data_IF_868054636745
#
_entry.id   IF_868054636745
#
_cell.length_a   1.000
_cell.length_b   1.000
_cell.length_c   1.000
_cell.angle_alpha   90.00
_cell.angle_beta   90.00
_cell.angle_gamma   90.00
#
_symmetry.space_group_name_H-M   'P 1'
#
loop_
_entity.id
_entity.type
_entity.pdbx_description
1 polymer ?
#
# COMPACT_ATOMS: atom_id res chain seq x y z
N UNK A 1 20.50 1.45 40.68
CA UNK A 1 19.12 2.15 40.66
C UNK A 1 19.08 2.73 39.83
N UNK A 2 18.25 2.06 38.68
CA UNK A 2 18.03 2.53 37.29
C UNK A 2 17.14 3.75 37.33
N UNK A 3 17.79 4.67 36.56
CA UNK A 3 17.15 5.97 35.47
C UNK A 3 15.83 5.85 35.55
N UNK A 4 14.73 6.16 35.84
CA UNK A 4 13.70 6.74 35.70
C UNK A 4 13.13 7.81 36.76
N UNK A 5 12.96 8.45 35.65
CA UNK A 5 12.43 9.68 35.84
C UNK A 5 12.55 10.79 35.48
N UNK A 6 13.14 11.60 34.49
CA UNK A 6 12.61 13.11 34.31
C UNK A 6 13.32 13.59 32.83
N UNK A 7 12.36 13.73 31.77
CA UNK A 7 11.78 14.22 30.88
C UNK A 7 11.10 14.28 30.69
N UNK A 8 9.83 15.17 30.75
CA UNK A 8 8.73 15.36 30.73
C UNK A 8 7.76 14.42 29.85
N UNK A 9 6.90 13.65 30.31
CA UNK A 9 5.46 13.65 29.95
C UNK A 9 4.97 13.80 28.55
N UNK A 10 5.53 13.50 27.57
CA UNK A 10 5.07 12.89 25.65
C UNK A 10 6.23 12.34 25.21
N UNK A 11 5.52 11.06 25.51
CA UNK A 11 5.51 9.71 25.05
C UNK A 11 5.86 10.67 22.90
N UNK A 12 6.76 10.88 22.34
CA UNK A 12 6.92 11.10 21.22
C UNK A 12 6.24 9.95 20.33
N UNK A 13 5.00 10.75 19.27
CA UNK A 13 4.32 9.96 18.39
C UNK A 13 3.18 9.91 18.85
N UNK A 14 1.83 9.60 18.01
CA UNK A 14 0.39 9.57 18.24
C UNK A 14 0.31 8.31 19.27
N UNK A 15 1.37 7.23 19.37
CA UNK A 15 0.88 5.92 20.33
C UNK A 15 2.03 5.38 20.78
N UNK A 16 2.76 5.82 21.88
CA UNK A 16 3.39 4.83 22.66
C UNK A 16 4.10 3.18 21.90
N UNK A 17 5.19 3.09 21.76
CA UNK A 17 5.77 1.97 21.59
C UNK A 17 6.92 1.64 22.16
N UNK A 18 6.35 0.32 22.94
CA UNK A 18 7.67 -0.22 24.24
C UNK A 18 8.62 -0.84 22.61
N UNK A 19 9.85 -0.83 23.30
CA UNK A 19 10.73 -1.13 22.49
C UNK A 19 11.26 -0.41 21.51
N UNK A 20 10.42 0.55 21.41
CA UNK A 20 10.96 1.73 19.79
C UNK A 20 11.29 2.76 20.22
N UNK A 21 12.52 3.35 19.92
CA UNK A 21 13.03 5.26 20.20
C UNK A 21 11.86 6.04 19.25
N UNK A 22 10.75 6.61 19.64
CA UNK A 22 9.97 7.31 19.06
C UNK A 22 10.68 8.77 19.30
N UNK A 23 10.62 9.79 18.25
CA UNK A 23 11.02 11.05 18.37
C UNK A 23 10.36 11.95 17.56
N UNK A 24 9.71 13.51 18.25
CA UNK A 24 8.72 14.23 17.50
C UNK A 24 10.10 15.38 17.09
N UNK A 25 9.57 15.55 15.96
CA UNK A 25 10.38 16.86 15.40
C UNK A 25 9.88 17.74 15.99
N UNK A 26 10.63 18.73 16.25
CA UNK A 26 10.48 20.54 17.10
C UNK A 26 10.99 21.21 16.01
N UNK A 27 10.14 21.65 14.93
CA UNK A 27 10.94 22.46 14.21
C UNK A 27 11.20 24.04 14.59
N UNK A 28 10.38 24.51 15.31
CA UNK A 28 10.23 25.67 16.62
C UNK A 28 11.94 25.98 16.97
N UNK A 29 12.31 24.68 17.60
CA UNK A 29 13.67 24.50 18.25
C UNK A 29 15.03 24.25 16.73
N UNK A 30 15.09 24.00 15.58
CA UNK A 30 15.53 23.76 14.77
C UNK A 30 15.74 22.23 14.88
N UNK A 31 14.79 21.36 15.65
CA UNK A 31 15.08 19.99 15.80
C UNK A 31 14.24 19.15 14.37
N UNK A 32 14.87 19.02 13.28
CA UNK A 32 14.16 18.88 12.04
C UNK A 32 14.24 17.14 11.97
N UNK A 33 13.42 16.51 10.53
CA UNK A 33 14.28 15.54 10.33
C UNK A 33 15.52 15.05 10.03
N UNK A 34 15.70 16.41 9.41
CA UNK A 34 17.65 16.13 8.70
C UNK A 34 18.12 15.80 10.08
N UNK A 35 17.73 16.79 11.05
CA UNK A 35 18.89 16.47 12.73
C UNK A 35 18.57 14.93 13.13
N UNK A 36 17.24 15.33 13.41
CA UNK A 36 17.13 13.71 13.79
C UNK A 36 17.71 12.47 13.66
N UNK A 37 17.20 12.26 12.24
CA UNK A 37 17.88 10.81 10.78
C UNK A 37 19.66 11.55 11.13
N UNK A 38 20.29 12.38 10.92
CA UNK A 38 21.57 12.19 11.26
C UNK A 38 22.01 11.62 12.57
N UNK A 39 21.84 12.02 13.75
CA UNK A 39 20.99 11.39 15.39
C UNK A 39 20.92 10.27 15.01
N UNK A 40 20.08 9.56 14.62
CA UNK A 40 19.96 7.89 14.55
C UNK A 40 21.31 7.23 14.02
N UNK A 41 21.20 7.97 12.83
CA UNK A 41 22.80 7.15 11.89
C UNK A 41 23.91 7.11 12.90
N UNK A 42 24.09 7.70 13.55
CA UNK A 42 25.19 7.72 14.33
C UNK A 42 25.20 6.59 15.60
N UNK A 43 24.10 6.67 15.98
CA UNK A 43 23.48 5.24 16.86
C UNK A 43 23.49 4.00 16.13
N UNK A 44 23.93 3.66 14.85
CA UNK A 44 23.60 2.59 13.78
C UNK A 44 23.03 1.54 14.22
N UNK A 45 21.30 2.04 13.77
CA UNK A 45 20.12 1.69 14.43
C UNK A 45 19.85 0.34 12.69
N UNK A 46 19.06 -0.20 13.60
CA UNK A 46 18.46 -1.53 12.67
C UNK A 46 17.26 -0.51 11.65
N UNK A 47 16.35 -0.13 12.40
CA UNK A 47 15.47 0.22 11.56
C UNK A 47 15.44 1.21 11.46
N UNK A 48 14.20 2.49 10.83
CA UNK A 48 14.26 3.75 10.74
C UNK A 48 13.19 3.66 10.12
N UNK A 49 11.91 4.48 10.68
CA UNK A 49 10.98 5.07 9.73
C UNK A 49 10.85 6.39 9.82
N UNK A 50 10.42 7.33 8.30
CA UNK A 50 10.42 8.49 8.04
C UNK A 50 9.24 8.90 7.12
N UNK A 51 8.69 9.68 7.18
CA UNK A 51 7.39 10.00 5.85
C UNK A 51 8.51 10.75 4.41
N UNK A 52 8.18 10.57 4.01
CA UNK A 52 8.85 11.12 2.53
C UNK A 52 8.09 12.25 1.90
N UNK A 53 8.42 13.52 2.36
CA UNK A 53 7.84 14.68 1.98
C UNK A 53 8.25 15.60 0.72
N UNK A 54 9.49 15.34 0.86
CA UNK A 54 10.63 16.27 0.17
C UNK A 54 11.89 15.44 -0.66
N UNK A 55 12.49 16.46 -1.31
CA UNK A 55 13.99 15.74 -1.69
C UNK A 55 14.97 15.70 -0.65
N UNK A 56 14.78 16.27 0.64
CA UNK A 56 15.66 16.40 1.54
C UNK A 56 15.57 15.12 2.52
N UNK A 57 14.22 14.64 3.06
CA UNK A 57 13.40 13.63 3.68
C UNK A 57 13.47 12.29 2.84
N UNK A 58 13.74 12.61 1.87
CA UNK A 58 14.19 10.99 0.64
C UNK A 58 15.59 10.96 0.26
N UNK A 59 16.32 11.85 0.32
CA UNK A 59 17.41 11.73 -0.03
C UNK A 59 18.54 11.05 1.29
N UNK A 60 17.66 11.55 2.52
CA UNK A 60 17.97 11.18 3.89
C UNK A 60 17.73 9.57 3.99
N UNK A 61 16.39 9.19 3.54
CA UNK A 61 15.86 7.35 4.04
C UNK A 61 17.25 6.80 2.83
N UNK A 62 17.56 7.44 1.53
CA UNK A 62 18.52 6.53 0.96
C UNK A 62 19.99 6.29 1.17
N UNK A 63 20.06 7.37 2.11
CA UNK A 63 21.73 7.49 2.39
C UNK A 63 21.07 6.68 4.38
N UNK A 64 19.97 6.34 4.81
CA UNK A 64 20.34 5.28 5.75
C UNK A 64 20.47 3.81 5.17
N UNK A 65 19.55 3.83 4.21
CA UNK A 65 19.30 2.62 3.38
C UNK A 65 20.76 2.09 2.81
N UNK A 66 21.46 3.25 2.29
CA UNK A 66 22.98 2.61 1.50
C UNK A 66 23.95 2.28 2.58
N UNK A 67 23.88 2.33 3.96
CA UNK A 67 24.47 1.90 5.35
C UNK A 67 23.60 0.50 5.88
N UNK A 68 23.03 -0.08 5.22
CA UNK A 68 22.73 -1.40 5.49
C UNK A 68 21.41 -1.08 7.13
N UNK A 69 20.99 0.29 6.98
CA UNK A 69 19.76 0.26 8.03
C UNK A 69 17.86 -0.35 7.24
N UNK A 70 17.31 -0.95 7.78
CA UNK A 70 15.96 -1.13 7.07
C UNK A 70 15.21 0.53 7.25
N UNK A 71 14.62 0.37 6.11
CA UNK A 71 14.06 1.87 6.01
C UNK A 71 12.44 1.58 5.86
N UNK A 72 11.49 1.99 7.22
CA UNK A 72 10.14 2.26 6.49
C UNK A 72 9.92 3.49 6.25
N UNK A 73 9.12 3.33 4.78
CA UNK A 73 8.88 5.05 4.45
C UNK A 73 7.64 4.99 4.27
N UNK A 74 6.94 5.97 4.07
CA UNK A 74 5.21 6.35 3.47
C UNK A 74 5.75 7.60 2.09
N UNK A 75 4.98 7.24 1.24
CA UNK A 75 5.26 8.50 0.29
C UNK A 75 3.20 8.49 -0.21
N UNK A 76 2.68 9.32 -0.98
CA UNK A 76 1.46 9.71 -1.44
C UNK A 76 1.66 9.41 -3.16
N UNK A 77 1.02 8.58 -3.08
CA UNK A 77 0.97 7.81 -4.80
C UNK A 77 -0.29 7.38 -4.95
N UNK A 78 -0.56 6.42 -6.00
CA UNK A 78 -1.76 6.01 -6.96
C UNK A 78 -1.68 4.75 -6.67
N UNK A 79 -0.52 4.22 -7.57
CA UNK A 79 0.04 2.99 -7.39
C UNK A 79 0.93 2.84 -6.86
N UNK A 80 1.86 1.30 -6.99
CA UNK A 80 2.94 0.65 -6.28
C UNK A 80 4.21 1.25 -7.17
N UNK A 81 3.86 1.31 -8.58
CA UNK A 81 4.59 1.30 -9.69
C UNK A 81 5.06 2.85 -10.04
N UNK A 82 4.01 3.80 -9.69
CA UNK A 82 4.37 5.28 -9.77
C UNK A 82 5.04 5.89 -8.45
N UNK A 83 5.53 4.80 -7.51
CA UNK A 83 6.47 5.54 -6.87
C UNK A 83 7.81 5.59 -7.05
N UNK A 84 8.16 5.02 -8.30
CA UNK A 84 9.31 4.82 -8.89
C UNK A 84 9.46 6.59 -9.33
N UNK A 85 8.70 6.96 -10.45
CA UNK A 85 8.24 8.49 -11.11
C UNK A 85 8.21 9.30 -9.94
N UNK A 86 7.50 9.02 -8.69
CA UNK A 86 7.40 9.85 -7.87
C UNK A 86 9.12 10.35 -6.93
N UNK A 87 9.86 9.49 -6.89
CA UNK A 87 10.80 9.66 -6.16
C UNK A 87 11.91 9.84 -7.70
N UNK A 88 11.87 9.78 -8.85
CA UNK A 88 12.73 10.07 -9.59
C UNK A 88 12.47 11.95 -9.75
N UNK A 89 11.50 12.01 -9.39
CA UNK A 89 11.00 13.42 -10.04
C UNK A 89 11.20 14.39 -8.32
N UNK A 90 11.82 13.58 -7.21
CA UNK A 90 12.47 14.12 -6.01
C UNK A 90 13.77 13.98 -6.21
N UNK A 91 14.67 13.40 -7.01
CA UNK A 91 15.73 13.34 -7.40
C UNK A 91 16.75 12.45 -7.32
N UNK A 92 16.39 11.49 -6.85
CA UNK A 92 16.72 10.26 -6.68
C UNK A 92 16.85 9.10 -8.28
N UNK A 93 18.75 8.90 -7.95
CA UNK A 93 19.06 8.44 -8.94
C UNK A 93 18.61 7.41 -9.47
N UNK A 94 17.86 6.73 -11.07
CA UNK A 94 17.63 5.37 -11.42
C UNK A 94 18.97 4.18 -10.82
N UNK A 95 19.99 4.44 -10.37
CA UNK A 95 21.08 3.09 -9.84
C UNK A 95 19.99 2.80 -8.11
N UNK A 96 20.32 4.08 -7.38
CA UNK A 96 19.93 3.90 -6.16
C UNK A 96 17.85 3.42 -5.99
N UNK A 97 17.46 3.77 -7.13
CA UNK A 97 16.32 3.43 -7.08
C UNK A 97 15.95 1.90 -7.16
N UNK A 98 16.68 1.39 -8.03
CA UNK A 98 16.86 -0.32 -8.40
C UNK A 98 17.82 -0.96 -7.42
N UNK A 99 18.62 -0.47 -6.31
CA UNK A 99 19.42 -0.58 -5.68
C UNK A 99 19.06 -1.10 -3.94
N UNK A 100 18.49 -0.05 -3.54
CA UNK A 100 17.81 -0.03 -2.16
C UNK A 100 16.29 -0.11 -2.02
N UNK A 101 15.54 -0.01 -3.21
CA UNK A 101 14.09 -0.17 -2.93
C UNK A 101 13.54 -2.04 -2.86
N UNK A 102 13.40 -2.47 -1.73
CA UNK A 102 12.96 -3.86 -1.60
C UNK A 102 11.58 -4.10 -2.21
N UNK A 103 10.84 -3.66 -1.67
CA UNK A 103 9.46 -4.02 -1.88
C UNK A 103 8.76 -2.31 -1.49
N UNK A 104 7.53 -2.38 -2.40
CA UNK A 104 6.41 -1.13 -2.50
C UNK A 104 5.14 -1.20 -2.19
N UNK A 105 4.23 -0.75 -1.14
CA UNK A 105 3.09 -1.52 -0.85
C UNK A 105 2.01 -0.17 -1.03
N UNK A 106 1.12 -0.51 -2.01
CA UNK A 106 -0.01 1.00 -2.21
C UNK A 106 -1.18 0.16 -1.58
N UNK A 107 -1.94 0.93 -0.93
CA UNK A 107 -2.92 0.63 0.00
C UNK A 107 -4.09 1.49 -0.28
N UNK A 108 -5.10 0.77 -0.18
CA UNK A 108 -6.84 1.59 0.10
C UNK A 108 -7.46 0.85 1.53
N UNK A 109 -7.78 1.51 2.16
CA UNK A 109 -9.26 1.14 2.95
C UNK A 109 -10.59 1.31 2.60
N UNK A 110 -10.97 -0.04 2.11
CA UNK A 110 -12.39 0.20 1.91
C UNK A 110 -13.60 -0.01 2.67
N UNK A 111 -14.57 -0.03 2.76
CA UNK A 111 -16.05 -0.35 3.36
C UNK A 111 -16.02 -2.05 3.07
N UNK A 112 -16.34 -2.66 4.65
CA UNK A 112 -16.86 -3.89 4.40
C UNK A 112 -18.70 -4.12 4.48
N UNK A 113 -18.51 -4.68 3.57
CA UNK A 113 -20.60 -4.95 3.87
C UNK A 113 -20.83 -5.67 5.10
N UNK A 114 -21.77 -5.16 5.82
CA UNK A 114 -22.50 -5.13 7.11
C UNK A 114 -23.03 -6.54 6.95
N UNK A 115 -22.57 -7.64 7.28
CA UNK A 115 -22.85 -9.42 7.05
C UNK A 115 -24.34 -9.70 7.56
N UNK A 116 -24.86 -8.90 8.60
CA UNK A 116 -26.14 -9.03 8.92
C UNK A 116 -26.60 -9.10 7.61
N UNK A 117 -26.85 -7.66 6.84
CA UNK A 117 -28.28 -7.35 6.18
C UNK A 117 -27.65 -7.38 5.20
N UNK A 118 -25.91 -7.56 4.47
CA UNK A 118 -25.80 -7.96 2.76
C UNK A 118 -26.62 -8.74 1.96
N UNK A 119 -27.26 -8.07 1.10
CA UNK A 119 -27.73 -8.64 -0.05
C UNK A 119 -27.47 -9.81 -1.20
N UNK A 120 -27.33 -10.96 -1.28
CA UNK A 120 -27.03 -11.63 -2.64
C UNK A 120 -27.64 -11.48 -3.83
N UNK A 121 -26.95 -11.34 -4.81
CA UNK A 121 -27.47 -11.01 -6.22
C UNK A 121 -26.71 -11.59 -7.23
N UNK A 122 -27.05 -12.30 -8.13
CA UNK A 122 -26.49 -12.91 -9.42
C UNK A 122 -26.14 -11.60 -10.22
N UNK A 123 -25.09 -11.39 -10.59
CA UNK A 123 -24.60 -10.20 -11.56
C UNK A 123 -25.16 -10.76 -13.21
N UNK A 124 -25.41 -9.47 -13.98
CA UNK A 124 -25.68 -9.49 -15.37
C UNK A 124 -24.73 -9.82 -16.23
N UNK A 125 -24.91 -10.71 -16.79
CA UNK A 125 -24.01 -11.49 -18.30
C UNK A 125 -22.96 -10.08 -18.29
N UNK A 126 -23.71 -8.29 -18.54
CA UNK A 126 -22.55 -7.44 -19.25
C UNK A 126 -21.88 -7.11 -17.56
N UNK A 127 -22.22 -6.93 -16.45
CA UNK A 127 -21.43 -6.88 -15.39
C UNK A 127 -20.29 -7.67 -15.34
N UNK A 128 -20.56 -9.43 -15.54
CA UNK A 128 -19.38 -10.16 -15.83
C UNK A 128 -18.03 -9.99 -16.70
N UNK A 129 -18.50 -9.98 -18.02
CA UNK A 129 -18.39 -9.40 -18.96
C UNK A 129 -17.49 -7.96 -19.11
N UNK A 130 -17.67 -7.14 -17.96
CA UNK A 130 -17.40 -5.80 -17.46
C UNK A 130 -15.90 -6.16 -16.87
N UNK A 131 -16.16 -7.08 -15.66
CA UNK A 131 -15.55 -7.16 -14.64
C UNK A 131 -14.06 -8.17 -15.48
N UNK A 132 -14.35 -8.82 -16.72
CA UNK A 132 -13.98 -10.14 -17.37
C UNK A 132 -13.66 -10.85 -16.53
N UNK A 133 -14.50 -11.36 -15.69
CA UNK A 133 -14.61 -12.77 -15.02
C UNK A 133 -14.29 -14.18 -15.93
N UNK A 134 -13.20 -14.75 -16.14
CA UNK A 134 -12.67 -15.87 -16.47
C UNK A 134 -11.51 -16.60 -15.86
N UNK A 135 -11.64 -17.84 -15.94
CA UNK A 135 -10.35 -19.13 -15.60
C UNK A 135 -9.44 -18.08 -15.28
N UNK A 136 -8.73 -17.35 -15.99
CA UNK A 136 -7.36 -16.77 -16.18
C UNK A 136 -7.74 -15.43 -14.72
N UNK A 137 -8.42 -14.96 -14.81
CA UNK A 137 -9.26 -14.46 -13.66
C UNK A 137 -8.65 -14.57 -12.50
N UNK A 138 -9.88 -15.85 -11.98
CA UNK A 138 -9.97 -16.56 -10.96
C UNK A 138 -8.64 -17.33 -10.59
N UNK A 139 -7.64 -17.86 -11.50
CA UNK A 139 -6.35 -18.25 -11.11
C UNK A 139 -5.39 -16.96 -10.67
N UNK A 140 -5.36 -16.00 -11.06
CA UNK A 140 -4.48 -14.81 -10.88
C UNK A 140 -5.19 -14.19 -9.97
N UNK A 141 -6.20 -14.56 -9.02
CA UNK A 141 -6.83 -13.96 -7.94
C UNK A 141 -6.51 -15.24 -6.81
N UNK A 142 -5.88 -15.90 -6.79
CA UNK A 142 -5.52 -17.02 -6.34
C UNK A 142 -7.28 -18.03 -5.17
N UNK A 143 -8.41 -18.11 -6.48
CA UNK A 143 -9.57 -18.40 -6.06
C UNK A 143 -9.82 -19.81 -6.55
N UNK A 144 -10.47 -20.11 -6.23
CA UNK A 144 -11.41 -21.68 -6.96
C UNK A 144 -12.13 -21.07 -8.15
N UNK A 145 -11.81 -22.01 -9.50
CA UNK A 145 -12.90 -21.11 -10.49
C UNK A 145 -14.24 -21.05 -10.17
N UNK A 146 -14.89 -20.15 -10.35
CA UNK A 146 -16.23 -20.66 -10.62
C UNK A 146 -16.92 -20.29 -11.86
N UNK A 147 -17.79 -21.25 -12.36
CA UNK A 147 -18.77 -21.11 -13.65
C UNK A 147 -19.24 -19.39 -13.51
N UNK A 148 -19.24 -18.31 -14.60
CA UNK A 148 -19.22 -16.76 -14.41
C UNK A 148 -21.03 -16.63 -13.68
N UNK A 149 -21.79 -17.59 -13.66
CA UNK A 149 -23.40 -18.03 -13.79
C UNK A 149 -23.54 -18.47 -12.40
N UNK A 150 -22.59 -18.99 -11.56
CA UNK A 150 -22.56 -19.32 -10.43
C UNK A 150 -22.03 -18.18 -9.54
N UNK A 151 -21.11 -17.23 -9.60
CA UNK A 151 -20.52 -16.34 -8.99
C UNK A 151 -21.88 -15.15 -8.24
N UNK A 152 -21.96 -15.26 -6.84
CA UNK A 152 -22.79 -14.27 -6.04
C UNK A 152 -22.18 -12.97 -5.53
N UNK A 153 -22.40 -12.00 -5.89
CA UNK A 153 -21.95 -10.66 -5.34
C UNK A 153 -23.18 -10.19 -4.70
N UNK A 154 -22.43 -9.49 -3.58
CA UNK A 154 -23.46 -8.99 -2.45
C UNK A 154 -23.60 -7.15 -2.25
N UNK A 155 -24.46 -6.75 -2.15
CA UNK A 155 -25.20 -4.91 -1.90
C UNK A 155 -25.44 -5.13 -0.74
N UNK A 156 -25.24 -3.86 -0.11
CA UNK A 156 -25.55 -3.37 0.62
C UNK A 156 -26.89 -3.04 1.21
N UNK A 157 -27.65 -3.51 2.30
CA UNK A 157 -29.17 -2.80 2.37
C UNK A 157 -29.46 -2.03 3.67
N UNK A 158 -28.72 -1.89 4.49
CA UNK A 158 -28.66 -1.32 5.65
C UNK A 158 -29.72 -1.98 6.71
N UNK A 159 -29.22 -1.98 8.16
CA UNK A 159 -29.97 -2.48 8.84
C UNK A 159 -29.47 -1.49 10.20
N UNK A 160 -30.24 -1.68 11.58
CA UNK A 160 -29.85 -1.19 12.83
C UNK A 160 -28.67 -1.24 13.03
N UNK A 161 -27.89 -2.64 13.27
CA UNK A 161 -26.25 -2.65 13.24
C UNK A 161 -25.55 -1.60 12.57
N UNK A 162 -25.66 -1.37 11.30
CA UNK A 162 -24.81 -0.86 10.31
C UNK A 162 -24.91 1.16 10.07
N UNK A 163 -26.20 1.45 10.98
CA UNK A 163 -26.87 2.40 11.48
C UNK A 163 -27.64 2.68 10.40
N UNK A 164 -28.12 1.57 8.89
CA UNK A 164 -29.00 1.89 7.86
C UNK A 164 -27.43 2.16 7.23
N UNK A 165 -26.05 1.82 6.88
CA UNK A 165 -25.09 2.27 5.89
C UNK A 165 -25.65 1.18 4.58
N UNK A 166 -25.76 0.08 5.20
CA UNK A 166 -25.06 -1.41 4.80
C UNK A 166 -23.81 -1.77 4.88
N UNK A 167 -23.05 -0.72 5.23
CA UNK A 167 -21.57 -1.52 6.04
C UNK A 167 -21.29 -1.25 7.51
N UNK A 168 -20.13 -2.40 7.92
CA UNK A 168 -19.96 -2.54 9.38
C UNK A 168 -18.61 -3.05 9.46
N UNK A 169 -17.80 -1.72 9.17
CA UNK A 169 -16.33 -2.14 9.40
C UNK A 169 -15.58 -1.87 8.17
N UNK A 170 -13.84 -1.86 7.71
CA UNK A 170 -13.49 -1.46 6.90
C UNK A 170 -12.04 -2.95 6.58
N UNK A 171 -11.51 -2.79 5.28
CA UNK A 171 -10.70 -4.06 4.96
C UNK A 171 -9.72 -3.40 4.32
N UNK A 172 -8.84 -3.65 4.15
CA UNK A 172 -7.30 -3.22 3.76
C UNK A 172 -7.59 -4.19 2.55
N UNK A 173 -7.05 -2.86 1.01
CA UNK A 173 -6.96 -3.77 -0.33
C UNK A 173 -5.43 -3.44 -0.60
N UNK A 174 -4.69 -3.87 -1.07
CA UNK A 174 -3.32 -3.58 -1.08
C UNK A 174 -2.74 -3.96 -2.51
N UNK A 175 -1.84 -3.61 -3.27
CA UNK A 175 -0.81 -4.12 -4.05
C UNK A 175 0.50 -4.25 -3.79
N UNK A 176 1.07 -5.23 -3.76
CA UNK A 176 2.52 -5.07 -3.50
C UNK A 176 3.68 -5.41 -4.49
N UNK A 177 4.40 -4.60 -5.10
CA UNK A 177 5.27 -4.54 -5.85
C UNK A 177 6.93 -5.06 -5.34
N UNK A 178 7.31 -6.26 -5.56
CA UNK A 178 8.61 -6.48 -4.90
C UNK A 178 9.76 -6.22 -6.39
N UNK A 179 10.59 -5.24 -6.04
CA UNK A 179 11.75 -4.97 -6.50
C UNK A 179 12.37 -6.26 -6.66
N UNK A 180 12.25 -7.35 -7.78
CA UNK A 180 13.19 -8.30 -8.41
C UNK A 180 14.38 -7.97 -9.23
N UNK A 181 15.37 -8.71 -9.55
CA UNK A 181 16.22 -8.38 -10.68
C UNK A 181 15.79 -7.89 -12.10
N UNK A 182 14.62 -8.95 -12.42
CA UNK A 182 14.34 -8.24 -13.79
C UNK A 182 13.24 -6.82 -13.92
N UNK A 183 13.28 -6.32 -12.31
CA UNK A 183 12.59 -4.76 -12.09
C UNK A 183 13.44 -4.09 -12.06
N UNK A 184 14.71 -4.65 -11.79
CA UNK A 184 16.24 -3.84 -11.15
C UNK A 184 16.66 -3.12 -12.76
N UNK A 185 17.02 -4.16 -13.42
CA UNK A 185 17.45 -3.92 -14.97
C UNK A 185 16.07 -3.46 -15.70
N UNK A 186 15.05 -3.37 -15.49
CA UNK A 186 14.07 -2.02 -16.56
C UNK A 186 13.96 -0.91 -15.78
N UNK A 187 14.28 -0.84 -14.42
CA UNK A 187 14.76 0.72 -13.74
C UNK A 187 15.89 1.48 -14.36
N UNK A 188 17.01 0.43 -14.51
CA UNK A 188 18.21 1.44 -15.05
C UNK A 188 18.30 1.58 -16.09
N UNK A 189 17.70 0.95 -17.09
CA UNK A 189 17.46 1.26 -18.27
C UNK A 189 16.21 2.30 -18.82
N UNK A 190 16.11 3.25 -18.53
CA UNK A 190 15.03 3.81 -18.65
C UNK A 190 12.91 3.55 -18.72
N UNK A 191 13.01 3.51 -17.75
CA UNK A 191 11.54 2.78 -17.79
C UNK A 191 10.56 3.82 -17.74
N UNK A 192 9.23 2.95 -17.98
CA UNK A 192 8.10 3.86 -18.12
C UNK A 192 7.12 3.14 -17.11
N UNK A 193 6.26 3.61 -16.16
CA UNK A 193 5.58 3.61 -14.80
C UNK A 193 4.31 2.18 -15.65
N UNK A 194 3.92 2.10 -16.86
CA UNK A 194 3.49 1.16 -17.50
C UNK A 194 4.26 -0.08 -17.57
N UNK A 195 4.93 -0.47 -17.69
CA UNK A 195 6.16 -1.22 -17.76
C UNK A 195 6.93 -1.78 -16.54
N UNK A 196 6.98 -1.21 -15.89
CA UNK A 196 7.01 -1.77 -14.19
C UNK A 196 6.03 -2.41 -13.82
N UNK A 197 4.61 -1.74 -13.74
CA UNK A 197 3.42 -2.14 -13.46
C UNK A 197 3.40 -3.82 -14.61
N UNK A 198 3.03 -3.82 -15.50
CA UNK A 198 3.12 -4.98 -16.16
C UNK A 198 4.09 -6.11 -15.68
N UNK A 199 5.62 -5.68 -16.08
CA UNK A 199 6.58 -6.65 -15.17
C UNK A 199 5.93 -7.45 -13.71
N UNK A 200 5.95 -6.52 -12.98
CA UNK A 200 5.04 -6.79 -11.89
C UNK A 200 3.54 -7.61 -11.90
N UNK A 201 2.87 -7.60 -12.30
CA UNK A 201 1.70 -8.34 -12.42
C UNK A 201 2.43 -9.49 -13.31
N UNK A 202 3.19 -9.74 -14.53
CA UNK A 202 3.70 -11.13 -14.74
C UNK A 202 4.27 -11.73 -13.79
N UNK A 203 5.03 -10.85 -12.50
CA UNK A 203 5.58 -11.82 -11.73
C UNK A 203 4.42 -11.70 -10.16
N UNK A 204 3.15 -12.02 -10.45
CA UNK A 204 2.18 -12.73 -9.64
C UNK A 204 2.19 -11.00 -8.91
N UNK A 205 2.20 -9.83 -8.77
CA UNK A 205 1.36 -9.05 -8.38
C UNK A 205 -0.12 -8.79 -8.52
N UNK A 206 -1.08 -8.47 -7.33
CA UNK A 206 -2.29 -8.21 -7.49
C UNK A 206 -2.19 -6.69 -7.59
N UNK A 207 -3.16 -6.10 -8.63
CA UNK A 207 -3.24 -4.36 -8.56
C UNK A 207 -4.34 -4.34 -7.28
N UNK A 208 -4.66 -3.40 -7.10
CA UNK A 208 -5.88 -2.84 -5.95
C UNK A 208 -6.74 -3.03 -6.78
N UNK A 209 -7.18 -3.38 -8.16
CA UNK A 209 -8.15 -3.45 -8.67
C UNK A 209 -8.69 -5.12 -8.43
N UNK A 210 -7.52 -5.72 -8.64
CA UNK A 210 -7.86 -7.38 -8.45
C UNK A 210 -7.94 -7.54 -6.75
N UNK A 211 -7.23 -7.26 -5.98
CA UNK A 211 -7.24 -7.52 -4.59
C UNK A 211 -9.25 -6.81 -4.35
N UNK A 212 -9.85 -5.46 -4.74
CA UNK A 212 -10.78 -5.11 -4.60
C UNK A 212 -11.86 -6.44 -4.86
N UNK A 213 -11.49 -6.87 -6.20
CA UNK A 213 -12.51 -7.68 -7.16
C UNK A 213 -12.68 -9.46 -6.14
N UNK A 214 -11.35 -9.42 -6.06
CA UNK A 214 -11.58 -10.74 -5.12
C UNK A 214 -12.25 -10.79 -3.50
N UNK A 215 -11.90 -9.03 -3.10
CA UNK A 215 -12.41 -9.03 -2.19
C UNK A 215 -14.08 -8.98 -2.01
N UNK A 216 -14.78 -8.57 -3.10
CA UNK A 216 -16.05 -8.15 -3.77
C UNK A 216 -16.69 -9.86 -3.98
N UNK A 217 -15.83 -10.85 -4.81
CA UNK A 217 -16.20 -12.09 -5.53
C UNK A 217 -16.04 -12.98 -4.01
N UNK A 218 -15.66 -12.73 -2.40
CA UNK A 218 -15.72 -13.24 -0.89
C UNK A 218 -16.79 -12.79 -0.88
N UNK A 219 -17.48 -11.72 -1.05
CA UNK A 219 -19.11 -10.90 -0.42
C UNK A 219 -17.88 -10.11 0.59
N UNK A 220 -17.40 -9.50 1.12
CA UNK A 220 -16.68 -8.92 2.02
C UNK A 220 -16.63 -7.17 1.80
N UNK A 221 -17.04 -6.87 0.26
CA UNK A 221 -17.20 -5.62 0.15
C UNK A 221 -18.54 -5.54 -1.23
N UNK A 222 -18.52 -4.73 -1.85
CA UNK A 222 -19.41 -4.54 -2.52
C UNK A 222 -18.94 -3.71 -4.24
N UNK A 223 -19.29 -4.27 -5.31
CA UNK A 223 -18.58 -3.87 -6.83
C UNK A 223 -18.72 -2.57 -6.74
N UNK A 224 -20.01 -1.77 -6.30
CA UNK A 224 -19.67 0.00 -6.28
C UNK A 224 -18.51 0.23 -5.26
N UNK A 225 -18.32 -0.39 -4.10
CA UNK A 225 -17.33 0.29 -3.07
C UNK A 225 -15.71 0.11 -3.66
N UNK A 226 -15.61 -0.75 -4.70
CA UNK A 226 -14.22 -1.03 -4.55
C UNK A 226 -13.99 -0.31 -6.19
N UNK A 227 -14.89 -0.15 -6.81
CA UNK A 227 -14.80 0.69 -8.18
C UNK A 227 -14.56 2.15 -8.17
N UNK A 228 -14.98 2.71 -6.98
CA UNK A 228 -14.30 3.64 -6.22
C UNK A 228 -12.70 4.52 -6.60
N UNK A 229 -12.34 2.83 -6.18
CA UNK A 229 -10.87 3.24 -5.82
C UNK A 229 -9.92 2.45 -6.60
N UNK A 230 -10.81 1.54 -7.51
CA UNK A 230 -9.44 0.86 -8.18
C UNK A 230 -9.61 1.39 -9.89
N UNK A 231 -8.35 2.02 -10.34
CA UNK A 231 -8.76 2.25 -12.07
C UNK A 231 -8.27 0.69 -12.29
N UNK A 232 -8.99 0.53 -13.14
CA UNK A 232 -9.00 -0.88 -13.96
C UNK A 232 -7.37 -0.60 -14.79
N UNK A 233 -6.62 -1.75 -14.69
CA UNK A 233 -5.04 -1.82 -15.54
C UNK A 233 -5.45 -1.63 -16.39
N UNK A 234 -4.39 -0.68 -17.89
CA UNK A 234 -5.24 -0.49 -18.88
C UNK A 234 -4.56 -1.49 -19.78
N UNK A 235 -3.84 -2.58 -18.95
CA UNK A 235 -3.70 -3.84 -19.80
C UNK A 235 -5.07 -5.08 -19.61
N UNK A 236 -5.87 -4.36 -18.91
CA UNK A 236 -6.37 -6.12 -18.28
C UNK A 236 -7.63 -6.26 -19.33
#
# INVERSE_FOLDING_TARGET
MTAKEHIDGRVAGRYPMSGINQVDCKFEIGYTDTVAVNTFLKQKPDIIKLKLEDHETTRLAFRAASKKTLVLSAIHVHSAASVFDRLRNMGISQFDLSTYIFLIQAQRIIRRLCLDCREAYSPSDGLLRHLKVDEQLFERLGLPFEYPGSITFYKPRGCSKCFGSGYYDRILICESLKVTPKLQDIILNKYSVREIEKTAIEEGMLTLWDAGLRQAILGNTSIEEFMMFGKRPSHA
#
